data_IF_463442593737
#
_entry.id   IF_463442593737
#
_cell.length_a   1.000
_cell.length_b   1.000
_cell.length_c   1.000
_cell.angle_alpha   90.00
_cell.angle_beta   90.00
_cell.angle_gamma   90.00
#
_symmetry.space_group_name_H-M   'P 1'
#
loop_
_entity.id
_entity.type
_entity.pdbx_description
1 polymer ?
#
# COMPACT_ATOMS: atom_id res chain seq x y z
N UNK A 1 -5.79 3.90 -0.40
CA UNK A 1 -6.72 3.82 -1.52
C UNK A 1 -8.28 3.87 -1.05
N UNK A 2 -8.86 2.50 -0.31
CA UNK A 2 -10.01 2.32 -0.31
C UNK A 2 -10.26 1.74 1.01
N UNK A 3 -9.63 2.39 1.94
CA UNK A 3 -9.84 1.68 3.25
C UNK A 3 -9.20 -0.09 3.39
N UNK A 4 -10.34 -0.90 3.95
CA UNK A 4 -11.12 -2.56 3.69
C UNK A 4 -11.01 -3.13 2.61
N UNK A 5 -10.77 -4.27 2.99
CA UNK A 5 -11.33 -5.37 1.30
C UNK A 5 -12.88 -5.89 2.27
N UNK A 6 -13.09 -6.49 0.67
CA UNK A 6 -14.46 -6.86 1.46
C UNK A 6 -15.95 -6.59 1.05
N UNK A 7 -16.78 -6.99 0.70
CA UNK A 7 -18.32 -6.36 0.99
C UNK A 7 -18.96 -5.83 -0.42
N UNK A 8 -19.04 -4.78 -0.43
CA UNK A 8 -18.70 -3.84 -1.71
C UNK A 8 -17.60 -3.43 -2.56
N UNK A 9 -16.29 -4.18 -2.27
CA UNK A 9 -15.31 -4.40 -3.40
C UNK A 9 -15.63 -5.57 -4.00
N UNK A 10 -16.38 -6.73 -3.60
CA UNK A 10 -16.73 -7.58 -4.59
C UNK A 10 -17.54 -7.32 -5.77
N UNK A 11 -18.20 -5.68 -5.81
CA UNK A 11 -18.65 -5.60 -7.22
C UNK A 11 -18.23 -4.15 -7.59
N UNK A 12 -17.49 -3.43 -7.41
CA UNK A 12 -16.83 -2.66 -7.80
C UNK A 12 -15.18 -2.52 -6.60
N UNK A 13 -14.66 -2.75 -7.70
CA UNK A 13 -14.01 -3.48 -8.68
C UNK A 13 -14.38 -4.63 -9.51
N UNK A 14 -14.56 -5.46 -8.42
CA UNK A 14 -14.59 -7.20 -8.09
C UNK A 14 -15.34 -8.00 -9.81
N UNK A 15 -16.48 -7.21 -9.78
CA UNK A 15 -17.45 -7.36 -11.40
C UNK A 15 -17.84 -6.26 -12.05
N UNK A 16 -17.38 -5.43 -11.68
CA UNK A 16 -17.36 -4.10 -12.78
C UNK A 16 -16.48 -4.32 -14.38
N UNK A 17 -17.34 -3.22 -14.70
CA UNK A 17 -16.73 -3.16 -16.06
C UNK A 17 -15.25 -2.11 -16.21
N UNK A 18 -14.16 -2.43 -16.76
CA UNK A 18 -13.08 -1.19 -16.70
C UNK A 18 -12.69 0.06 -16.90
N UNK A 19 -13.75 0.35 -17.21
CA UNK A 19 -14.03 2.07 -16.95
C UNK A 19 -14.59 2.11 -15.63
N UNK A 20 -15.83 1.60 -15.47
CA UNK A 20 -16.03 2.24 -13.67
C UNK A 20 -15.13 2.23 -13.14
N UNK A 21 -14.16 1.06 -13.33
CA UNK A 21 -12.78 0.45 -12.42
C UNK A 21 -11.82 1.97 -12.97
N UNK A 22 -11.52 1.94 -13.58
CA UNK A 22 -10.44 3.08 -13.82
C UNK A 22 -11.08 4.61 -13.68
N UNK A 23 -12.41 4.68 -13.64
CA UNK A 23 -13.01 5.63 -13.24
C UNK A 23 -12.93 6.12 -11.52
N UNK A 24 -13.47 4.78 -10.72
CA UNK A 24 -13.35 4.74 -9.77
C UNK A 24 -12.08 4.85 -8.84
N UNK A 25 -10.75 4.18 -9.47
CA UNK A 25 -9.65 4.38 -8.84
C UNK A 25 -8.94 5.80 -9.26
N UNK A 26 -9.28 6.58 -10.22
CA UNK A 26 -8.94 8.21 -10.54
C UNK A 26 -9.00 8.78 -9.66
N UNK A 27 -9.61 8.31 -8.67
CA UNK A 27 -9.89 9.63 -7.46
C UNK A 27 -8.59 8.71 -6.30
N UNK A 28 -7.68 8.02 -6.71
CA UNK A 28 -6.74 7.47 -5.75
C UNK A 28 -5.59 8.97 -5.74
N UNK A 29 -6.03 10.06 -6.49
CA UNK A 29 -4.97 11.22 -6.51
C UNK A 29 -5.28 12.05 -5.21
N UNK A 30 -6.57 12.42 -5.11
CA UNK A 30 -7.29 13.18 -4.43
C UNK A 30 -7.24 12.68 -2.80
N UNK A 31 -7.96 11.26 -3.25
CA UNK A 31 -7.53 10.47 -1.36
C UNK A 31 -6.42 10.70 -1.17
N UNK A 32 -5.12 10.29 -1.40
CA UNK A 32 -3.84 10.44 -1.88
C UNK A 32 -3.73 11.70 -0.92
N UNK A 33 -3.52 12.49 -1.36
CA UNK A 33 -3.82 13.98 -0.62
C UNK A 33 -3.93 14.46 0.60
N UNK A 34 -5.60 14.57 0.10
CA UNK A 34 -6.24 14.76 1.64
C UNK A 34 -6.18 13.97 2.40
N UNK A 35 -6.07 12.61 2.71
CA UNK A 35 -5.82 11.51 3.55
C UNK A 35 -7.33 11.19 4.40
N UNK A 36 -8.83 11.12 3.73
CA UNK A 36 -9.86 11.63 4.19
C UNK A 36 -10.47 10.28 5.26
N UNK A 37 -11.13 10.43 6.24
CA UNK A 37 -11.56 9.50 7.14
C UNK A 37 -12.39 8.12 6.24
N UNK A 38 -12.60 7.01 6.55
CA UNK A 38 -13.15 5.83 5.53
C UNK A 38 -14.19 6.67 5.01
N UNK A 39 -15.32 6.57 6.18
CA UNK A 39 -17.01 7.35 5.95
C UNK A 39 -16.44 8.19 4.71
N UNK A 40 -15.71 9.45 4.70
CA UNK A 40 -15.69 10.41 3.37
C UNK A 40 -14.79 9.96 2.07
N UNK A 41 -14.10 8.96 2.42
CA UNK A 41 -13.22 8.48 1.35
C UNK A 41 -14.54 8.16 0.26
N UNK A 42 -14.13 8.84 -1.26
CA UNK A 42 -15.23 9.15 -2.41
C UNK A 42 -14.97 7.78 -2.65
N UNK A 43 -13.80 6.90 -3.11
CA UNK A 43 -13.78 5.85 -3.38
C UNK A 43 -14.40 4.41 -2.71
N UNK A 44 -14.51 4.80 -1.41
CA UNK A 44 -15.53 3.53 -1.07
C UNK A 44 -16.72 4.08 -1.01
N UNK A 45 -17.19 5.24 -1.09
CA UNK A 45 -18.24 5.69 -1.19
C UNK A 45 -19.05 5.09 -2.18
N UNK A 46 -18.11 5.04 -3.52
CA UNK A 46 -18.84 5.22 -4.87
C UNK A 46 -18.58 3.56 -4.73
N UNK A 47 -18.01 2.75 -3.94
CA UNK A 47 -18.00 1.10 -4.44
C UNK A 47 -19.45 0.42 -3.41
N UNK A 48 -19.70 1.90 -2.60
CA UNK A 48 -21.26 0.96 -1.78
C UNK A 48 -22.44 1.92 -2.48
N UNK A 49 -22.39 2.71 -3.10
CA UNK A 49 -22.99 3.19 -4.14
C UNK A 49 -23.10 2.18 -5.69
N UNK A 50 -22.80 1.59 -6.25
CA UNK A 50 -22.02 0.46 -6.81
C UNK A 50 -22.97 -0.64 -6.39
N UNK A 51 -22.62 -1.12 -5.16
CA UNK A 51 -23.40 -2.16 -4.28
C UNK A 51 -24.68 -2.05 -4.19
N UNK A 52 -25.39 -0.91 -3.88
CA UNK A 52 -26.67 -0.64 -3.74
C UNK A 52 -27.61 -0.52 -4.96
N UNK A 53 -26.58 -0.29 -5.83
CA UNK A 53 -27.22 -0.10 -7.48
C UNK A 53 -27.70 -1.20 -8.10
N UNK A 54 -26.96 -2.11 -7.50
CA UNK A 54 -26.78 -3.95 -8.24
C UNK A 54 -27.92 -4.63 -7.19
N UNK A 55 -28.42 -3.69 -6.21
CA UNK A 55 -29.11 -4.74 -4.98
C UNK A 55 -28.77 -5.93 -4.01
N UNK A 56 -27.16 -5.48 -3.81
CA UNK A 56 -26.55 -6.97 -3.39
C UNK A 56 -27.08 -6.88 -1.19
N UNK A 57 -28.36 -7.62 -1.88
CA UNK A 57 -29.34 -8.48 -0.95
C UNK A 57 -28.36 -9.04 0.85
N UNK A 58 -27.20 -9.71 0.07
CA UNK A 58 -26.92 -10.46 1.03
C UNK A 58 -24.75 -10.79 1.23
N UNK A 59 -24.51 -10.16 1.97
CA UNK A 59 -22.63 -10.57 2.13
C UNK A 59 -22.57 -11.51 2.85
N UNK A 60 -21.27 -12.78 2.99
CA UNK A 60 -20.85 -13.21 3.92
C UNK A 60 -18.79 -12.90 3.82
N UNK A 61 -18.60 -12.18 4.66
CA UNK A 61 -17.72 -11.84 5.08
C UNK A 61 -16.74 -12.64 6.01
N UNK A 62 -15.48 -13.22 6.43
CA UNK A 62 -14.63 -13.55 6.65
C UNK A 62 -13.27 -12.97 7.32
N UNK A 63 -13.21 -12.32 8.72
CA UNK A 63 -12.03 -11.98 9.12
C UNK A 63 -10.69 -13.13 9.30
N UNK A 64 -9.37 -13.00 9.53
CA UNK A 64 -8.57 -13.86 9.02
C UNK A 64 -7.59 -13.27 10.38
N UNK A 65 -6.84 -14.35 11.04
CA UNK A 65 -5.90 -13.58 11.78
C UNK A 65 -3.94 -13.69 10.81
N UNK A 66 -3.08 -13.85 11.10
CA UNK A 66 -1.96 -13.65 10.48
C UNK A 66 -1.30 -15.45 10.32
N UNK A 67 -1.97 -16.07 10.73
CA UNK A 67 -1.90 -17.86 10.81
C UNK A 67 -3.32 -18.40 9.30
N UNK A 68 -3.79 -17.31 8.96
CA UNK A 68 -5.00 -17.60 8.08
C UNK A 68 -6.19 -18.34 8.97
N UNK A 69 -6.12 -17.99 10.15
CA UNK A 69 -7.54 -19.17 10.71
C UNK A 69 -8.32 -18.04 11.13
N UNK A 70 -9.78 -18.15 10.69
CA UNK A 70 -10.89 -17.75 11.16
C UNK A 70 -11.21 -16.75 12.50
N UNK A 71 -11.14 -15.42 12.44
CA UNK A 71 -11.68 -15.16 14.01
C UNK A 71 -12.98 -14.49 13.75
N UNK A 72 -13.09 -13.94 12.83
CA UNK A 72 -14.93 -14.04 13.02
C UNK A 72 -15.65 -14.22 11.74
N UNK A 73 -16.82 -14.37 11.34
CA UNK A 73 -17.34 -14.16 10.34
C UNK A 73 -18.49 -13.27 10.77
N UNK A 74 -18.58 -12.59 9.44
CA UNK A 74 -19.78 -11.51 9.58
C UNK A 74 -20.65 -11.82 7.96
N UNK A 75 -22.01 -11.98 8.48
CA UNK A 75 -22.69 -12.18 7.30
C UNK A 75 -24.59 -11.53 7.64
N UNK A 76 -24.90 -10.73 6.37
CA UNK A 76 -26.05 -10.22 6.13
C UNK A 76 -25.97 -8.40 5.74
N UNK A 77 -26.81 -8.20 6.12
CA UNK A 77 -26.45 -6.55 5.02
C UNK A 77 -25.13 -5.88 4.65
N UNK A 78 -25.48 -5.88 3.61
CA UNK A 78 -23.84 -5.55 2.65
C UNK A 78 -22.95 -4.42 3.45
N UNK A 79 -23.51 -3.38 4.54
CA UNK A 79 -22.88 -2.02 4.96
C UNK A 79 -22.50 -2.75 6.29
N UNK A 80 -23.78 -2.86 7.19
CA UNK A 80 -23.41 -3.58 8.24
C UNK A 80 -22.94 -4.89 8.48
N UNK A 81 -22.58 -5.94 7.82
CA UNK A 81 -21.69 -6.70 7.98
C UNK A 81 -20.49 -6.55 7.47
N UNK A 82 -19.96 -5.90 6.71
CA UNK A 82 -18.98 -5.13 6.40
C UNK A 82 -18.14 -3.79 7.39
N UNK A 83 -19.19 -3.04 7.80
CA UNK A 83 -18.48 -2.57 9.30
C UNK A 83 -18.55 -3.18 10.11
N UNK A 84 -19.43 -4.25 10.50
CA UNK A 84 -18.70 -5.46 11.67
C UNK A 84 -17.46 -6.10 11.54
N UNK A 85 -17.40 -6.80 10.34
CA UNK A 85 -15.56 -7.25 9.70
C UNK A 85 -14.72 -6.05 10.27
N UNK A 86 -14.62 -4.69 9.43
CA UNK A 86 -13.26 -3.90 8.92
C UNK A 86 -13.34 -3.39 10.88
N UNK A 87 -14.46 -3.35 11.83
CA UNK A 87 -14.12 -3.00 13.03
C UNK A 87 -13.13 -4.03 13.88
N UNK A 88 -13.45 -5.53 13.89
CA UNK A 88 -12.23 -6.93 13.91
C UNK A 88 -11.16 -6.22 13.39
N UNK A 89 -11.20 -6.56 12.06
CA UNK A 89 -9.72 -6.15 10.97
C UNK A 89 -9.26 -5.22 11.89
N UNK A 90 -9.68 -4.09 12.40
CA UNK A 90 -9.00 -2.99 12.40
C UNK A 90 -8.20 -2.91 14.12
N UNK A 91 -8.78 -3.54 14.96
CA UNK A 91 -8.64 -3.67 16.05
C UNK A 91 -7.07 -4.88 16.28
N UNK A 92 -6.96 -5.36 15.20
CA UNK A 92 -6.05 -6.62 14.87
C UNK A 92 -4.88 -5.74 14.16
N UNK A 93 -5.15 -4.89 13.10
CA UNK A 93 -4.40 -5.01 12.21
C UNK A 93 -3.83 -3.03 12.14
N UNK A 94 -4.47 -2.40 12.61
CA UNK A 94 -4.14 -1.36 13.22
C UNK A 94 -3.29 -1.00 14.00
N UNK A 95 -2.09 -0.16 14.03
CA UNK A 95 -1.27 -0.27 14.73
C UNK A 95 -0.44 1.13 14.72
N UNK A 96 -0.96 1.81 16.24
CA UNK A 96 -1.24 3.26 16.29
C UNK A 96 0.31 3.70 16.83
N UNK A 97 0.76 4.82 16.83
CA UNK A 97 1.86 5.22 17.01
C UNK A 97 1.97 6.73 17.31
N UNK A 98 2.76 6.82 18.35
CA UNK A 98 2.97 7.79 19.01
C UNK A 98 3.62 9.23 18.40
N UNK A 99 4.49 9.17 17.24
CA UNK A 99 5.22 9.54 16.33
C UNK A 99 5.49 8.78 15.19
N UNK A 100 6.09 9.74 13.78
CA UNK A 100 6.69 9.43 12.87
C UNK A 100 8.53 8.93 13.18
N UNK A 101 8.90 7.65 12.64
CA UNK A 101 10.08 7.70 12.95
C UNK A 101 11.08 8.21 11.99
N UNK A 102 12.76 8.13 12.42
CA UNK A 102 13.37 8.79 11.20
C UNK A 102 13.73 7.52 9.96
N UNK A 103 13.44 6.37 10.21
CA UNK A 103 13.43 4.63 9.55
C UNK A 103 12.40 4.13 9.99
N UNK A 104 12.00 3.40 9.01
CA UNK A 104 11.36 1.93 8.72
C UNK A 104 12.31 0.49 8.29
N UNK A 105 11.96 -0.13 8.86
CA UNK A 105 12.54 -1.81 8.12
C UNK A 105 10.82 -2.36 8.00
N UNK A 106 10.76 -2.45 6.58
CA UNK A 106 9.80 -3.57 6.18
C UNK A 106 9.91 -4.54 5.47
N UNK A 107 9.08 -5.41 5.84
CA UNK A 107 9.20 -6.99 5.17
C UNK A 107 7.05 -6.88 4.08
N UNK A 108 7.32 -7.11 3.06
CA UNK A 108 6.28 -7.46 2.49
C UNK A 108 5.13 -8.62 2.44
N UNK A 109 5.95 -9.46 3.70
CA UNK A 109 5.15 -10.39 4.32
C UNK A 109 5.89 -11.90 3.77
N UNK A 110 6.44 -11.86 2.67
CA UNK A 110 7.15 -12.99 1.64
C UNK A 110 5.99 -13.84 1.06
N UNK A 111 6.59 -14.73 0.21
CA UNK A 111 5.53 -15.49 -0.79
C UNK A 111 3.81 -15.79 -0.10
N UNK A 112 3.57 -15.52 -0.97
CA UNK A 112 3.08 -14.76 -2.17
C UNK A 112 2.70 -13.39 -2.70
N UNK A 113 3.06 -12.82 -1.28
CA UNK A 113 2.89 -11.59 -1.09
C UNK A 113 3.40 -10.25 -1.65
N UNK A 114 5.26 -10.67 -1.52
CA UNK A 114 6.13 -10.20 -2.42
C UNK A 114 6.35 -10.85 -3.66
N UNK A 115 5.65 -11.46 -3.87
CA UNK A 115 6.21 -12.15 -5.57
C UNK A 115 6.74 -11.05 -6.57
N UNK A 116 6.03 -9.64 -6.67
CA UNK A 116 6.26 -8.98 -7.46
C UNK A 116 6.32 -7.53 -6.58
N UNK A 117 7.16 -6.52 -7.22
CA UNK A 117 6.82 -4.87 -6.59
C UNK A 117 5.40 -4.43 -6.88
N UNK A 118 4.69 -4.63 -7.83
CA UNK A 118 3.00 -4.23 -7.78
C UNK A 118 2.29 -4.51 -7.03
N UNK A 119 2.69 -6.28 -5.76
CA UNK A 119 2.04 -6.77 -4.52
C UNK A 119 3.07 -5.76 -3.53
N UNK A 120 4.11 -6.35 -3.79
CA UNK A 120 4.30 -5.54 -2.74
C UNK A 120 4.81 -4.18 -2.17
N UNK A 121 4.65 -3.10 -3.05
CA UNK A 121 4.29 -2.29 -2.95
C UNK A 121 3.41 -1.51 -1.73
N UNK A 122 2.57 -2.24 -1.30
CA UNK A 122 1.96 -1.97 -0.28
C UNK A 122 2.25 -2.29 1.49
N UNK A 123 3.26 -3.24 1.09
CA UNK A 123 4.49 -2.65 2.75
C UNK A 123 4.69 -1.41 2.65
N UNK A 124 5.56 -1.15 1.59
CA UNK A 124 5.92 0.53 1.46
C UNK A 124 4.85 1.21 1.39
N UNK A 125 4.04 1.36 1.20
CA UNK A 125 2.79 2.46 1.09
C UNK A 125 2.85 2.44 2.77
N UNK A 126 1.92 0.98 3.44
CA UNK A 126 2.34 1.57 4.83
C UNK A 126 3.39 1.89 5.66
N UNK A 127 4.30 1.54 5.43
CA UNK A 127 5.82 2.38 6.10
C UNK A 127 5.87 3.61 5.91
N UNK A 128 5.43 3.89 4.59
CA UNK A 128 4.88 5.46 4.40
C UNK A 128 4.29 6.33 5.62
N UNK A 129 3.52 6.07 5.91
CA UNK A 129 2.66 6.70 7.02
C UNK A 129 3.60 6.40 8.30
N UNK A 130 4.46 5.65 8.51
CA UNK A 130 5.52 5.41 9.87
C UNK A 130 6.81 6.32 10.01
N UNK A 131 7.01 6.85 8.87
CA UNK A 131 8.12 7.51 8.49
C UNK A 131 8.32 8.75 8.00
N UNK A 132 8.98 9.80 8.99
CA UNK A 132 9.04 11.38 9.03
C UNK A 132 9.32 11.51 7.13
N UNK A 133 9.14 12.24 6.54
CA UNK A 133 10.11 12.92 5.44
C UNK A 133 11.07 13.46 5.61
N UNK A 134 11.84 12.85 4.55
CA UNK A 134 13.43 12.67 4.18
C UNK A 134 14.07 11.78 5.30
N UNK A 135 12.96 10.83 5.71
CA UNK A 135 13.61 9.47 6.50
C UNK A 135 13.51 8.52 5.34
N UNK A 136 14.58 7.47 6.24
CA UNK A 136 14.64 6.27 5.20
C UNK A 136 13.50 5.02 5.20
N UNK A 137 13.59 4.27 4.33
CA UNK A 137 12.83 2.50 4.23
C UNK A 137 13.68 1.96 3.71
N UNK A 138 14.02 0.64 4.56
CA UNK A 138 14.46 -0.51 4.44
C UNK A 138 13.30 -1.12 4.16
N UNK A 139 13.31 -1.65 2.95
CA UNK A 139 12.00 -2.78 2.27
C UNK A 139 12.85 -3.85 1.69
N UNK A 140 12.41 -5.06 2.53
CA UNK A 140 12.67 -6.02 1.75
C UNK A 140 11.38 -6.78 1.61
N UNK A 141 11.31 -7.40 -0.19
CA UNK A 141 10.67 -8.06 -0.60
C UNK A 141 11.32 -8.78 -1.64
N UNK A 142 11.39 -10.27 -2.26
CA UNK A 142 12.05 -11.40 -2.98
C UNK A 142 11.66 -10.75 -4.35
N UNK A 143 10.67 -10.42 -4.34
CA UNK A 143 10.31 -10.14 -6.05
C UNK A 143 10.99 -10.92 -7.57
N UNK A 144 10.12 -12.13 -7.27
CA UNK A 144 11.08 -12.93 -7.59
C UNK A 144 10.20 -13.21 -9.42
N UNK A 145 9.36 -12.29 -9.60
CA UNK A 145 8.30 -12.04 -10.87
C UNK A 145 9.13 -10.86 -11.53
N UNK A 146 9.54 -10.16 -10.43
CA UNK A 146 10.43 -8.61 -10.80
C UNK A 146 8.86 -7.49 -10.84
N UNK A 147 8.52 -6.76 -12.05
CA UNK A 147 7.86 -5.86 -11.88
C UNK A 147 6.11 -6.31 -11.60
N UNK A 148 5.86 -7.31 -12.20
CA UNK A 148 4.63 -8.35 -12.17
C UNK A 148 3.46 -7.61 -13.07
N UNK A 149 3.47 -6.65 -13.79
CA UNK A 149 2.80 -5.82 -14.47
C UNK A 149 3.11 -4.59 -15.27
N UNK A 150 2.84 -4.95 -16.75
CA UNK A 150 3.89 -4.21 -17.66
C UNK A 150 3.65 -2.86 -17.55
N UNK A 151 2.21 -2.35 -17.61
CA UNK A 151 2.25 -0.97 -17.41
C UNK A 151 2.62 0.26 -16.45
N UNK A 152 2.55 -0.95 -15.16
CA UNK A 152 3.61 -0.48 -13.95
C UNK A 152 5.14 -0.39 -14.21
N UNK A 153 5.41 -1.40 -15.24
CA UNK A 153 6.83 -1.38 -15.49
C UNK A 153 7.42 -0.30 -16.72
N UNK A 154 6.15 0.07 -17.59
CA UNK A 154 6.47 1.16 -18.20
C UNK A 154 6.62 2.61 -17.85
N UNK A 155 5.63 2.24 -17.10
CA UNK A 155 5.66 3.50 -16.13
C UNK A 155 6.99 4.36 -15.42
N UNK A 156 7.90 2.93 -14.64
CA UNK A 156 9.02 3.37 -13.88
C UNK A 156 10.17 3.36 -15.21
N UNK A 157 10.01 2.42 -16.06
CA UNK A 157 11.08 2.31 -16.93
C UNK A 157 11.17 3.79 -17.30
N UNK A 158 10.01 4.80 -17.71
CA UNK A 158 10.13 5.83 -18.15
C UNK A 158 9.61 7.26 -17.51
N UNK A 159 10.19 6.98 -16.51
CA UNK A 159 10.17 8.23 -15.42
C UNK A 159 11.81 8.43 -14.87
N UNK A 160 12.09 9.30 -14.97
CA UNK A 160 13.64 9.95 -14.98
C UNK A 160 13.80 10.29 -13.66
N UNK A 161 12.38 10.80 -12.73
CA UNK A 161 12.45 11.16 -11.73
C UNK A 161 10.84 10.38 -10.95
N UNK A 162 10.80 10.51 -9.45
CA UNK A 162 9.42 10.55 -9.21
C UNK A 162 8.48 11.69 -9.64
N UNK A 163 8.61 12.42 -9.53
CA UNK A 163 7.65 13.53 -10.14
C UNK A 163 7.42 13.13 -11.13
N UNK A 164 7.94 13.10 -12.06
CA UNK A 164 6.93 12.47 -13.64
C UNK A 164 5.84 11.50 -13.33
N UNK A 165 6.00 10.61 -12.69
CA UNK A 165 4.66 9.64 -12.80
C UNK A 165 3.67 10.15 -11.50
N UNK A 166 4.13 11.07 -10.64
CA UNK A 166 3.07 12.30 -9.68
C UNK A 166 2.34 13.14 -10.58
N UNK A 167 3.34 13.73 -12.06
CA UNK A 167 2.10 14.56 -12.62
C UNK A 167 1.62 13.85 -13.98
N UNK A 168 2.04 12.46 -14.14
CA UNK A 168 0.78 11.72 -15.77
C UNK A 168 0.11 11.50 -15.14
N UNK A 169 -0.01 10.95 -13.73
CA UNK A 169 -1.26 10.39 -13.03
C UNK A 169 -2.48 11.07 -12.68
N UNK A 170 -1.79 12.34 -12.94
CA UNK A 170 -3.22 13.84 -12.48
C UNK A 170 -3.47 14.16 -13.59
N UNK A 171 -2.38 14.20 -14.70
CA UNK A 171 -3.05 14.82 -15.81
C UNK A 171 -4.23 13.17 -16.63
N UNK A 172 -3.92 11.71 -16.88
CA UNK A 172 -4.47 11.01 -16.74
C UNK A 172 -4.26 9.65 -15.64
N UNK A 173 -5.65 9.47 -15.43
CA UNK A 173 -5.11 7.93 -14.90
C UNK A 173 -5.02 6.78 -15.72
N UNK A 174 -4.08 5.63 -15.38
CA UNK A 174 -3.84 4.25 -15.60
C UNK A 174 -3.48 3.75 -14.84
N UNK A 175 -4.68 2.23 -15.38
CA UNK A 175 -3.94 0.80 -14.31
C UNK A 175 -3.04 0.49 -14.76
N UNK A 176 -2.54 0.14 -13.63
CA UNK A 176 -0.61 0.11 -13.84
C UNK A 176 -0.10 1.52 -13.32
N UNK A 177 -0.21 2.38 -14.34
CA UNK A 177 0.22 3.76 -13.62
C UNK A 177 0.31 4.22 -12.21
N UNK A 178 -0.80 4.20 -11.81
CA UNK A 178 -1.36 4.20 -9.85
C UNK A 178 -0.52 3.51 -9.06
N UNK A 179 0.63 2.47 -9.76
CA UNK A 179 1.36 1.92 -8.53
C UNK A 179 2.39 2.49 -8.46
N UNK A 180 2.55 3.18 -9.75
CA UNK A 180 3.63 3.88 -10.14
C UNK A 180 3.79 4.73 -9.51
N UNK A 181 3.05 5.73 -9.56
CA UNK A 181 1.95 6.81 -8.90
C UNK A 181 2.45 6.77 -6.62
N UNK A 182 1.74 5.77 -6.82
CA UNK A 182 2.20 5.03 -5.57
C UNK A 182 3.72 5.06 -4.92
N UNK A 183 4.94 4.29 -5.63
CA UNK A 183 6.20 4.17 -5.36
C UNK A 183 6.81 5.86 -5.23
N UNK A 184 6.18 6.10 -6.27
CA UNK A 184 7.18 7.70 -6.87
C UNK A 184 6.52 8.83 -5.52
N UNK A 185 5.23 8.27 -4.96
CA UNK A 185 5.16 9.88 -3.95
C UNK A 185 5.98 9.27 -3.13
N UNK A 186 6.18 7.87 -2.24
CA UNK A 186 6.95 7.67 -1.37
C UNK A 186 8.17 8.40 -2.00
N UNK A 187 9.17 7.66 -2.87
CA UNK A 187 10.09 8.30 -3.43
C UNK A 187 10.58 9.66 -3.80
N UNK A 188 9.44 10.84 -3.78
CA UNK A 188 9.55 12.01 -3.81
C UNK A 188 10.36 12.70 -2.13
N UNK A 189 9.74 11.97 -0.73
CA UNK A 189 9.71 12.26 0.22
C UNK A 189 10.79 11.40 1.02
N UNK A 190 11.39 10.27 0.44
CA UNK A 190 11.96 9.26 1.19
C UNK A 190 12.80 8.45 0.75
N UNK A 191 14.05 7.91 1.52
CA UNK A 191 14.73 7.40 0.59
C UNK A 191 14.16 5.98 0.71
N UNK A 192 14.27 5.11 -0.54
CA UNK A 192 13.97 3.99 -0.50
C UNK A 192 15.08 2.95 -0.74
N UNK A 193 15.29 1.95 -0.02
CA UNK A 193 16.06 0.97 0.17
C UNK A 193 15.74 -0.50 -0.30
N UNK A 194 16.17 -0.98 -1.36
CA UNK A 194 15.21 -2.39 -1.45
C UNK A 194 16.00 -3.82 -1.30
N UNK A 195 15.79 -4.66 -0.52
CA UNK A 195 16.68 -5.77 -0.52
C UNK A 195 15.10 -6.64 -1.41
N UNK A 196 15.78 -7.25 -2.99
CA UNK A 196 15.36 -8.48 -3.43
C UNK A 196 16.11 -8.71 -4.62
N UNK A 197 15.70 -9.86 -5.18
CA UNK A 197 16.32 -10.52 -6.21
C UNK A 197 16.40 -9.61 -7.67
N UNK A 198 15.73 -8.73 -7.76
CA UNK A 198 15.45 -7.59 -8.72
C UNK A 198 17.50 -6.92 -8.99
N UNK A 199 17.60 -6.87 -10.27
CA UNK A 199 19.15 -6.36 -10.68
C UNK A 199 19.00 -4.84 -10.34
N UNK A 200 20.29 -4.33 -9.84
CA UNK A 200 20.38 -3.03 -9.30
C UNK A 200 19.65 -1.92 -10.43
N UNK A 201 20.15 -2.10 -11.55
CA UNK A 201 19.24 -1.07 -12.58
C UNK A 201 17.71 -1.21 -12.52
N UNK A 202 17.21 -2.24 -12.59
CA UNK A 202 15.67 -2.73 -12.16
C UNK A 202 15.42 -2.03 -10.75
N UNK A 203 16.06 -1.81 -9.48
CA UNK A 203 16.20 -1.43 -8.24
C UNK A 203 16.06 0.32 -8.24
N UNK A 204 16.95 0.77 -9.36
CA UNK A 204 17.21 1.95 -9.46
C UNK A 204 15.99 2.46 -10.67
N UNK A 205 15.53 2.03 -11.07
CA UNK A 205 14.12 2.15 -12.29
C UNK A 205 13.04 2.73 -11.22
N UNK A 206 12.98 1.85 -9.82
CA UNK A 206 11.84 2.60 -9.39
C UNK A 206 12.49 3.58 -7.97
N UNK A 207 13.11 3.99 -8.37
CA UNK A 207 13.52 5.13 -7.53
C UNK A 207 14.48 4.72 -5.95
N UNK A 208 14.61 3.15 -5.83
CA UNK A 208 15.49 2.65 -4.69
C UNK A 208 17.08 2.42 -4.83
N UNK A 209 17.58 2.23 -3.84
CA UNK A 209 18.79 2.44 -3.89
C UNK A 209 18.83 -0.16 -3.49
N UNK A 210 19.76 0.06 -4.26
CA UNK A 210 19.95 -1.81 -4.20
C UNK A 210 20.71 -2.09 -2.99
N UNK A 211 20.56 -2.56 -2.21
CA UNK A 211 21.39 -3.60 -1.09
C UNK A 211 21.24 -5.02 -1.20
N UNK A 212 21.90 -5.54 -1.03
CA UNK A 212 22.61 -7.25 -0.82
C UNK A 212 21.45 -8.00 0.64
N UNK A 213 21.12 -7.42 1.33
CA UNK A 213 21.40 -7.67 2.74
C UNK A 213 21.04 -6.91 3.84
N UNK A 214 19.95 -7.17 4.90
CA UNK A 214 19.08 -6.54 6.38
C UNK A 214 20.63 -6.02 6.78
N UNK A 215 21.36 -6.43 6.82
CA UNK A 215 22.78 -6.37 7.32
C UNK A 215 23.43 -4.78 6.91
N UNK A 216 24.02 -5.19 6.12
CA UNK A 216 24.08 -4.09 4.87
C UNK A 216 23.40 -2.86 5.08
N UNK A 217 22.00 -2.84 5.06
CA UNK A 217 21.10 -1.76 5.06
C UNK A 217 20.95 -1.13 6.73
N UNK A 218 21.49 -1.74 7.34
CA UNK A 218 21.24 -1.26 8.83
C UNK A 218 22.86 -0.69 9.37
N UNK A 219 23.73 -1.33 8.66
CA UNK A 219 25.14 -0.46 8.78
C UNK A 219 24.42 0.78 8.04
N UNK A 220 24.38 0.88 6.89
CA UNK A 220 24.09 2.14 6.05
C UNK A 220 22.88 3.19 7.11
N UNK A 221 22.21 2.42 7.62
CA UNK A 221 21.23 3.27 8.70
C UNK A 221 22.06 4.20 9.80
N UNK A 222 23.18 2.79 10.56
CA UNK A 222 23.60 3.59 11.81
C UNK A 222 25.12 4.94 11.10
N UNK A 223 25.43 4.59 9.93
CA UNK A 223 26.65 5.41 9.44
C UNK A 223 25.69 6.99 9.24
N UNK A 224 24.45 6.73 8.32
CA UNK A 224 23.82 7.94 7.54
C UNK A 224 23.11 8.67 8.84
N UNK A 225 23.01 7.89 10.38
CA UNK A 225 22.18 9.09 11.20
C UNK A 225 23.16 9.03 12.81
N UNK A 226 24.65 8.72 12.29
CA UNK A 226 25.35 8.68 13.07
C UNK A 226 24.54 7.56 14.61
N UNK A 227 23.91 7.02 14.60
CA UNK A 227 23.70 5.71 15.43
C UNK A 227 22.51 6.62 16.08
N UNK A 228 22.03 7.68 15.83
CA UNK A 228 21.01 8.49 16.44
C UNK A 228 20.11 8.96 15.72
N UNK A 229 18.75 8.09 15.32
CA UNK A 229 17.52 7.76 14.83
C UNK A 229 16.51 6.83 16.08
N UNK A 230 15.44 7.26 15.89
CA UNK A 230 14.30 6.25 16.27
C UNK A 230 13.63 4.98 14.79
N UNK A 231 13.39 4.18 14.76
CA UNK A 231 13.62 3.48 13.98
C UNK A 231 11.76 2.32 14.35
N UNK A 232 11.22 1.80 13.60
CA UNK A 232 9.74 1.12 13.36
C UNK A 232 10.24 -0.40 12.62
N UNK A 233 10.32 -1.24 13.08
CA UNK A 233 10.23 -2.62 12.20
C UNK A 233 9.17 -3.03 12.16
N UNK A 234 8.36 -3.39 10.85
CA UNK A 234 7.04 -3.98 10.56
C UNK A 234 7.48 -5.27 9.74
N UNK A 235 7.52 -6.58 10.15
CA UNK A 235 7.57 -7.42 9.76
C UNK A 235 6.21 -8.32 8.71
N UNK A 236 5.55 -7.63 8.97
CA UNK A 236 3.90 -7.72 8.26
C UNK A 236 3.86 -6.71 7.57
N UNK A 237 4.60 -5.66 7.12
CA UNK A 237 4.54 -4.93 6.36
C UNK A 237 2.86 -4.80 5.32
N UNK A 238 2.25 -5.37 4.85
CA UNK A 238 1.39 -6.02 4.10
C UNK A 238 -0.05 -6.08 4.39
N UNK A 239 0.47 -6.08 5.97
CA UNK A 239 -1.15 -6.75 6.57
C UNK A 239 -1.04 -5.74 7.68
N UNK A 240 -0.27 -5.10 8.08
CA UNK A 240 -0.29 -3.75 9.40
C UNK A 240 0.06 -2.85 9.14
N UNK A 241 -1.21 -1.57 9.38
CA UNK A 241 -1.65 -0.41 9.21
C UNK A 241 -1.10 0.20 10.02
N UNK A 242 0.22 1.12 10.11
CA UNK A 242 0.72 2.60 11.08
C UNK A 242 -0.21 3.21 11.17
N UNK A 243 -1.07 3.73 12.15
CA UNK A 243 -1.67 5.11 12.52
C UNK A 243 -1.58 5.87 13.42
N UNK A 244 -0.80 6.91 12.90
CA UNK A 244 -0.16 7.89 13.52
C UNK A 244 -1.38 8.74 14.42
N UNK A 245 -1.63 9.08 15.74
CA UNK A 245 -2.30 9.55 16.25
C UNK A 245 -2.13 11.10 16.01
N UNK A 246 -3.41 11.70 15.48
CA UNK A 246 -3.22 13.52 15.70
C UNK A 246 -3.19 13.69 16.71
N UNK A 247 -2.67 14.35 17.45
CA UNK A 247 -2.81 15.08 18.99
C UNK A 247 -3.32 16.16 18.30
#
# INVERSE_FOLDING_TARGET
>A
MAGFSGGRKSILPGVAGRKSIENNHAMMVEVTAENPALEDNPISREMFEAAAKVGVDFILNVVTNSSRKIVQVCAGDYRQAWEAGIAASAEMYHLPLAEKADAALVSSGGFPRDINIYQAQKALDHADHAVKKGGTIIWAAECSEGYGEECFRKWMDQAAKPEVNIERIKEKFVLGGHKAFAVSKVAAEKEIILISSLSRAETENIFAKKMNSLQEAVEYLEEKYYGNYKSYILPQGSLTVPIVESK
#
